data_IF_179564381688
#
_entry.id   IF_179564381688
#
_cell.length_a   1.000
_cell.length_b   1.000
_cell.length_c   1.000
_cell.angle_alpha   90.00
_cell.angle_beta   90.00
_cell.angle_gamma   90.00
#
_symmetry.space_group_name_H-M   'P 1'
#
loop_
_entity.id
_entity.type
_entity.pdbx_description
1 polymer ?
#
# COMPACT_ATOMS: atom_id res chain seq x y z
N UNK A 1 6.01 16.36 7.68
CA UNK A 1 4.51 15.84 7.13
C UNK A 1 4.17 16.71 6.38
N UNK A 2 3.92 16.22 4.87
CA UNK A 2 3.40 16.94 3.86
C UNK A 2 2.18 16.32 3.18
N UNK A 3 0.97 17.07 2.74
CA UNK A 3 -0.07 16.73 2.28
C UNK A 3 0.29 15.89 1.05
N UNK A 4 -0.32 15.00 0.78
CA UNK A 4 -0.22 13.95 -0.10
C UNK A 4 -0.20 14.62 -1.56
N UNK A 5 -1.11 15.41 -2.12
CA UNK A 5 -1.31 16.19 -3.08
C UNK A 5 0.09 17.33 -3.28
N UNK A 6 0.38 17.38 -2.27
CA UNK A 6 1.73 18.50 -2.42
C UNK A 6 3.07 18.01 -2.51
N UNK A 7 3.23 16.45 -2.47
CA UNK A 7 4.61 15.97 -2.78
C UNK A 7 4.90 15.94 -3.37
N UNK A 8 4.19 16.26 -4.63
CA UNK A 8 4.30 16.38 -6.25
C UNK A 8 5.38 17.66 -6.07
N UNK A 9 5.49 18.40 -5.80
CA UNK A 9 6.36 20.05 -5.89
C UNK A 9 7.90 19.55 -5.45
N UNK A 10 8.32 18.28 -4.25
CA UNK A 10 9.30 17.89 -4.10
C UNK A 10 9.58 16.63 -4.67
N UNK A 11 8.79 16.19 -5.45
CA UNK A 11 9.61 15.44 -6.23
C UNK A 11 10.85 14.64 -6.47
N UNK A 12 11.20 15.96 -7.11
CA UNK A 12 12.55 16.09 -7.67
C UNK A 12 13.83 16.04 -6.63
N UNK A 13 13.53 16.90 -5.59
CA UNK A 13 14.19 16.85 -4.30
C UNK A 13 14.04 15.39 -3.47
N UNK A 14 13.03 14.62 -3.60
CA UNK A 14 12.95 13.15 -2.73
C UNK A 14 13.91 12.57 -3.76
N UNK A 15 14.10 12.27 -4.78
CA UNK A 15 14.61 11.59 -5.97
C UNK A 15 16.34 12.31 -5.77
N UNK A 16 16.50 13.70 -6.24
CA UNK A 16 18.00 13.66 -6.28
C UNK A 16 18.65 14.39 -4.85
N UNK A 17 18.21 14.96 -4.16
CA UNK A 17 19.06 15.06 -2.96
C UNK A 17 18.66 13.95 -1.65
N UNK A 18 17.93 13.16 -1.77
CA UNK A 18 17.60 11.97 -0.81
C UNK A 18 17.75 10.68 -1.42
N UNK A 19 17.11 10.25 -2.72
CA UNK A 19 17.27 8.95 -2.92
C UNK A 19 18.80 8.38 -3.77
N UNK A 20 19.26 9.32 -4.21
CA UNK A 20 20.69 9.01 -5.16
C UNK A 20 21.67 8.69 -3.99
N UNK A 21 21.28 9.80 -2.73
CA UNK A 21 22.74 9.70 -2.06
C UNK A 21 22.15 8.92 -1.17
N UNK A 22 21.07 8.16 -0.82
CA UNK A 22 20.28 7.25 0.52
C UNK A 22 20.54 8.11 1.60
N UNK A 23 20.03 9.36 1.44
CA UNK A 23 20.13 10.16 3.06
C UNK A 23 18.85 10.03 3.81
N UNK A 24 19.20 8.94 4.93
CA UNK A 24 17.71 8.78 5.48
C UNK A 24 16.80 9.90 5.98
N UNK A 25 15.64 9.95 5.50
CA UNK A 25 14.75 11.23 5.92
C UNK A 25 13.72 10.62 6.17
N UNK A 26 12.88 11.02 7.00
CA UNK A 26 11.56 10.12 7.44
C UNK A 26 10.18 11.48 6.54
N UNK A 27 9.64 11.19 5.76
CA UNK A 27 8.79 12.09 5.08
C UNK A 27 7.00 11.37 5.25
N UNK A 28 6.13 11.77 6.14
CA UNK A 28 4.64 11.44 6.15
C UNK A 28 3.88 12.35 5.07
N UNK A 29 3.23 11.41 4.51
CA UNK A 29 2.10 11.91 3.33
C UNK A 29 0.87 11.85 3.84
N UNK A 30 0.84 12.63 4.64
CA UNK A 30 -1.16 12.79 5.02
C UNK A 30 -2.21 13.04 4.13
N UNK A 31 -3.05 12.91 4.22
CA UNK A 31 -4.69 12.96 3.21
C UNK A 31 -4.02 11.97 2.05
N UNK A 32 -3.66 11.02 2.22
CA UNK A 32 -3.69 10.26 0.79
C UNK A 32 -4.63 9.23 0.80
N UNK A 33 -5.38 8.97 -0.21
CA UNK A 33 -6.65 8.43 -0.05
C UNK A 33 -7.82 9.37 -1.01
N UNK A 34 -8.81 9.33 -0.78
CA UNK A 34 -10.22 10.07 -0.69
C UNK A 34 -10.77 10.69 0.46
N UNK A 35 -10.58 10.39 1.50
CA UNK A 35 -11.12 10.18 2.98
C UNK A 35 -10.28 11.27 3.32
N UNK A 36 -11.53 12.69 3.99
CA UNK A 36 -11.19 13.84 4.71
C UNK A 36 -11.60 14.91 3.91
N UNK A 37 -11.20 15.17 2.37
CA UNK A 37 -11.49 16.22 1.96
C UNK A 37 -11.93 16.41 0.76
N UNK A 38 -13.00 17.15 0.47
CA UNK A 38 -14.04 16.55 -1.14
C UNK A 38 -13.58 18.16 -1.90
N UNK A 39 -12.01 18.49 -1.50
CA UNK A 39 -11.66 19.23 -2.51
C UNK A 39 -10.73 18.41 -3.81
N UNK A 40 -10.79 19.08 -5.31
CA UNK A 40 -10.15 18.05 -6.20
C UNK A 40 -8.41 18.19 -6.32
N UNK A 41 -8.52 19.45 -5.19
CA UNK A 41 -7.08 20.05 -5.51
C UNK A 41 -6.34 19.62 -4.16
N UNK A 42 -6.79 18.88 -3.26
CA UNK A 42 -6.46 17.99 -2.18
C UNK A 42 -6.52 16.92 -1.81
N UNK A 43 -6.99 16.17 -2.64
CA UNK A 43 -6.71 14.54 -2.93
C UNK A 43 -5.60 13.51 -2.90
N UNK A 44 -5.54 13.08 -2.37
CA UNK A 44 -3.98 12.43 -2.24
C UNK A 44 -4.12 10.73 -3.02
N UNK A 45 -4.56 10.81 -4.70
CA UNK A 45 -4.61 9.82 -5.56
C UNK A 45 -3.68 9.71 -6.02
N UNK A 46 -3.03 10.61 -6.33
CA UNK A 46 -1.27 10.34 -7.73
C UNK A 46 -0.31 10.05 -6.71
N UNK A 47 -0.22 10.19 -5.14
CA UNK A 47 0.89 9.82 -4.36
C UNK A 47 1.95 8.48 -4.35
N UNK A 48 1.01 7.50 -5.11
CA UNK A 48 1.02 6.18 -5.04
C UNK A 48 2.23 6.14 -6.21
N UNK A 49 1.59 5.98 -7.48
CA UNK A 49 2.35 5.84 -8.95
C UNK A 49 3.55 6.88 -9.22
N UNK A 50 3.44 8.00 -8.12
CA UNK A 50 4.41 8.99 -8.25
C UNK A 50 5.59 8.98 -7.65
N UNK A 51 5.39 8.32 -6.56
CA UNK A 51 6.48 8.06 -5.13
C UNK A 51 7.35 6.28 -5.28
N UNK A 52 6.34 5.61 -5.97
CA UNK A 52 6.64 4.46 -5.71
C UNK A 52 7.24 3.72 -7.05
N UNK A 53 8.06 4.69 -7.79
CA UNK A 53 8.53 4.60 -8.58
C UNK A 53 10.38 5.32 -8.93
N UNK A 54 10.52 6.33 -7.68
CA UNK A 54 11.57 6.41 -7.22
C UNK A 54 12.40 5.18 -6.54
N UNK A 55 13.30 5.17 -7.41
CA UNK A 55 15.00 4.19 -6.83
C UNK A 55 15.45 4.40 -5.63
N UNK A 56 15.41 3.61 -4.43
CA UNK A 56 15.76 3.63 -2.74
C UNK A 56 14.64 4.52 -2.23
N UNK A 57 14.36 4.46 -2.83
CA UNK A 57 12.66 4.85 -1.55
C UNK A 57 11.74 3.95 -0.85
N UNK A 58 11.95 3.94 0.05
CA UNK A 58 10.70 3.41 1.13
C UNK A 58 9.71 4.02 1.28
N UNK A 59 8.27 3.20 0.91
CA UNK A 59 6.86 3.44 0.76
C UNK A 59 5.93 2.52 1.76
N UNK A 60 5.35 3.12 2.80
CA UNK A 60 5.26 2.14 3.69
C UNK A 60 3.46 2.64 3.43
N UNK A 61 2.31 2.01 3.64
CA UNK A 61 1.22 2.20 4.21
C UNK A 61 0.68 1.13 5.25
N UNK A 62 0.56 2.04 6.54
CA UNK A 62 0.08 1.31 7.61
C UNK A 62 -1.59 1.12 7.73
N UNK A 63 -2.10 0.11 8.04
CA UNK A 63 -3.36 0.06 8.12
C UNK A 63 -4.12 0.36 9.52
N UNK A 64 -3.33 0.53 10.50
CA UNK A 64 -3.80 0.55 11.96
C UNK A 64 -2.48 1.93 12.63
N UNK A 65 -3.06 2.71 13.71
CA UNK A 65 -2.45 3.39 14.23
C UNK A 65 -0.92 3.24 14.96
N UNK A 66 -0.84 1.61 15.11
CA UNK A 66 -0.09 0.88 16.21
C UNK A 66 1.18 1.00 15.05
N UNK A 67 0.56 0.65 13.64
CA UNK A 67 1.56 0.18 13.01
C UNK A 67 2.41 1.27 12.31
N UNK A 68 1.20 2.27 11.67
CA UNK A 68 2.00 3.58 11.45
C UNK A 68 3.18 3.93 12.73
N UNK A 69 2.67 3.95 14.37
CA UNK A 69 3.55 4.25 14.87
C UNK A 69 4.70 3.43 15.06
N UNK A 70 4.86 2.35 15.00
CA UNK A 70 5.75 1.38 14.50
C UNK A 70 6.80 1.50 13.22
N UNK A 71 6.08 1.56 12.60
CA UNK A 71 6.89 2.02 10.52
C UNK A 71 7.24 3.82 10.72
N UNK A 72 7.36 4.49 11.70
CA UNK A 72 7.69 6.03 12.20
C UNK A 72 9.03 5.40 12.92
N UNK A 73 8.61 5.14 14.12
CA UNK A 73 10.14 4.93 15.29
C UNK A 73 10.76 4.14 14.24
N UNK A 74 10.76 3.27 13.63
CA UNK A 74 11.68 2.38 12.58
C UNK A 74 12.68 3.15 11.61
N UNK A 75 11.28 4.15 11.41
CA UNK A 75 11.50 4.94 10.20
C UNK A 75 12.69 6.20 10.82
N UNK A 76 12.48 6.37 12.31
CA UNK A 76 13.97 7.73 12.50
C UNK A 76 15.07 6.89 13.27
N UNK A 77 14.75 5.20 13.46
CA UNK A 77 15.83 5.07 14.41
C UNK A 77 16.49 4.39 12.85
N UNK A 78 16.52 4.16 11.70
CA UNK A 78 17.01 3.32 10.66
C UNK A 78 18.37 4.77 10.16
N UNK A 79 19.44 4.15 9.43
CA UNK A 79 19.89 5.35 8.88
C UNK A 79 20.60 4.70 7.15
N UNK A 80 19.92 3.97 6.86
CA UNK A 80 20.08 3.25 5.77
C UNK A 80 19.52 3.99 4.45
N UNK A 81 18.24 4.28 4.89
CA UNK A 81 17.32 4.61 3.37
C UNK A 81 16.27 5.93 3.64
N UNK A 82 16.00 6.86 2.68
CA UNK A 82 14.85 8.03 2.63
C UNK A 82 13.88 7.31 3.04
N UNK A 83 12.48 7.32 3.98
CA UNK A 83 11.08 6.33 3.81
C UNK A 83 10.17 7.45 3.64
N UNK A 84 9.48 7.21 2.94
CA UNK A 84 8.05 7.89 3.05
C UNK A 84 6.33 6.75 4.05
N UNK A 85 5.80 7.71 4.78
CA UNK A 85 4.92 6.98 5.44
C UNK A 85 3.45 7.41 5.00
N UNK A 86 2.45 7.08 4.21
CA UNK A 86 1.05 7.14 3.84
C UNK A 86 0.04 7.14 4.64
N UNK A 87 -0.18 8.19 5.10
CA UNK A 87 -1.48 8.05 6.36
C UNK A 87 -2.75 9.10 5.19
N UNK A 88 -4.11 8.05 5.95
CA UNK A 88 -5.60 8.91 5.05
C UNK A 88 -5.63 10.29 5.76
N UNK A 89 -6.51 10.58 5.12
CA UNK A 89 -7.11 12.16 5.77
C UNK A 89 -8.45 12.10 6.83
N UNK A 90 -8.66 10.97 7.19
CA UNK A 90 -9.43 10.64 8.07
C UNK A 90 -8.42 10.09 9.18
N UNK A 91 -9.27 9.89 10.30
CA UNK A 91 -8.32 9.11 11.76
C UNK A 91 -8.17 7.30 11.28
N UNK A 92 -7.10 7.16 11.65
CA UNK A 92 -6.11 6.00 11.56
C UNK A 92 -6.80 5.27 12.86
N UNK A 93 -7.23 4.02 12.48
CA UNK A 93 -7.93 2.71 13.13
C UNK A 93 -7.07 2.35 14.10
N UNK A 94 -7.59 2.24 15.22
CA UNK A 94 -6.81 1.61 16.41
C UNK A 94 -7.34 -0.22 16.90
N UNK A 95 -6.94 -0.92 16.89
CA UNK A 95 -6.81 -2.30 17.10
C UNK A 95 -6.29 -2.37 18.00
N UNK A 96 -5.31 -1.79 19.18
CA UNK A 96 -4.58 -2.20 20.41
C UNK A 96 -3.82 -3.08 20.25
N UNK A 97 -3.39 -4.05 19.16
CA UNK A 97 -2.27 -5.16 18.97
C UNK A 97 -0.91 -4.42 18.80
N UNK A 98 -0.04 -4.74 19.98
CA UNK A 98 1.35 -4.67 19.72
C UNK A 98 1.80 -4.82 18.20
N UNK A 99 3.04 -4.20 17.75
CA UNK A 99 3.47 -4.14 16.27
C UNK A 99 4.76 -5.21 16.61
N UNK A 100 4.98 -6.41 16.36
CA UNK A 100 6.28 -7.32 16.51
C UNK A 100 6.70 -7.43 14.96
N UNK A 101 6.54 -6.91 14.26
CA UNK A 101 7.27 -6.53 12.45
C UNK A 101 8.51 -6.00 12.88
N UNK A 102 9.50 -6.54 12.01
CA UNK A 102 11.00 -6.13 11.63
C UNK A 102 10.78 -5.56 10.30
N UNK A 103 10.59 -3.89 10.25
CA UNK A 103 10.46 -3.47 9.41
C UNK A 103 11.67 -3.56 7.91
N UNK A 104 13.04 -3.66 8.86
CA UNK A 104 14.17 -3.72 8.04
C UNK A 104 13.99 -5.17 6.90
N UNK A 105 13.34 -5.46 7.31
CA UNK A 105 12.95 -7.07 6.10
C UNK A 105 11.85 -6.26 5.71
N UNK A 106 12.47 -5.76 4.14
CA UNK A 106 11.90 -5.01 3.21
C UNK A 106 10.95 -5.49 2.03
N UNK A 107 10.04 -5.01 1.58
CA UNK A 107 8.67 -5.34 1.23
C UNK A 107 8.32 -6.75 1.43
N UNK A 108 8.13 -7.42 2.60
CA UNK A 108 8.22 -8.39 3.61
C UNK A 108 6.54 -8.35 3.68
N UNK A 109 5.18 -9.20 3.33
CA UNK A 109 4.02 -8.95 3.21
C UNK A 109 4.07 -9.80 4.37
N UNK A 110 2.57 -9.49 4.89
CA UNK A 110 2.51 -10.86 6.10
C UNK A 110 0.93 -11.33 5.87
N UNK A 111 0.51 -12.91 5.56
CA UNK A 111 -0.51 -13.19 5.42
C UNK A 111 -0.83 -13.33 6.78
N UNK A 112 -2.51 -12.59 7.13
CA UNK A 112 -3.18 -12.14 7.95
C UNK A 112 -4.56 -12.85 8.20
N UNK A 113 -4.54 -13.73 7.25
CA UNK A 113 -5.86 -15.14 6.85
C UNK A 113 -5.55 -15.91 5.95
N UNK A 114 -5.10 -17.47 6.46
CA UNK A 114 -4.69 -18.12 5.28
C UNK A 114 -6.10 -19.00 4.43
N UNK A 115 -5.78 -19.12 3.48
CA UNK A 115 -6.91 -19.50 2.13
C UNK A 115 -6.64 -20.54 1.37
N UNK A 116 -7.24 -20.47 0.10
CA UNK A 116 -6.97 -20.97 -1.33
C UNK A 116 -8.03 -20.13 -2.06
N UNK A 117 -7.10 -20.86 -3.25
CA UNK A 117 -8.09 -20.09 -4.94
C UNK A 117 -8.00 -18.55 -4.96
N UNK A 118 -8.40 -17.90 -4.17
CA UNK A 118 -8.48 -16.39 -4.04
C UNK A 118 -7.53 -15.79 -2.98
N UNK A 119 -6.26 -15.03 -3.45
CA UNK A 119 -5.61 -13.90 -2.70
C UNK A 119 -6.06 -12.94 -2.63
N UNK A 120 -6.03 -11.90 -1.24
CA UNK A 120 -7.00 -10.48 -1.50
C UNK A 120 -5.41 -9.93 -0.83
N UNK A 121 -5.11 -8.81 -1.43
CA UNK A 121 -4.28 -7.71 -1.07
C UNK A 121 -4.77 -6.34 -0.91
N UNK A 122 -5.01 -6.27 -0.01
CA UNK A 122 -5.54 -4.73 0.77
C UNK A 122 -4.06 -3.67 1.28
N UNK A 123 -4.57 -2.38 0.60
CA UNK A 123 -3.26 -1.97 0.62
C UNK A 123 -3.41 -0.73 1.29
N UNK A 124 -2.87 -0.37 2.74
CA UNK A 124 -3.11 0.89 3.85
C UNK A 124 -4.94 0.58 4.08
N UNK A 125 -5.17 1.80 3.91
CA UNK A 125 -6.96 1.55 4.95
C UNK A 125 -7.78 0.99 3.52
N UNK A 126 -7.24 0.62 2.36
CA UNK A 126 -8.19 -0.97 1.89
C UNK A 126 -7.71 -1.93 2.26
N UNK A 127 -7.08 -2.40 3.07
CA UNK A 127 -7.05 -3.68 3.81
C UNK A 127 -7.94 -3.84 4.37
N UNK A 128 -8.70 -2.94 5.32
CA UNK A 128 -9.86 -3.43 5.86
C UNK A 128 -11.32 -3.61 4.95
N UNK A 129 -11.45 -2.84 3.93
CA UNK A 129 -12.31 -3.55 2.91
C UNK A 129 -12.01 -4.83 2.02
N UNK A 130 -10.61 -5.02 2.04
CA UNK A 130 -10.14 -6.18 1.75
C UNK A 130 -10.47 -7.28 2.27
N UNK A 131 -10.21 -7.44 3.86
CA UNK A 131 -10.84 -8.20 4.96
C UNK A 131 -12.79 -8.72 4.57
N UNK A 132 -13.47 -7.88 4.22
CA UNK A 132 -14.65 -7.43 3.97
C UNK A 132 -15.28 -8.54 3.00
N UNK A 133 -14.56 -8.07 2.02
CA UNK A 133 -14.33 -8.60 0.83
C UNK A 133 -13.92 -10.27 0.65
N UNK A 134 -13.29 -10.65 1.08
CA UNK A 134 -13.01 -11.97 1.53
C UNK A 134 -14.10 -12.56 2.45
N UNK A 135 -14.49 -12.38 3.38
CA UNK A 135 -15.52 -12.61 4.41
C UNK A 135 -16.61 -13.06 3.45
N UNK A 136 -17.23 -11.94 2.69
CA UNK A 136 -18.45 -11.80 1.87
C UNK A 136 -18.22 -12.91 0.88
N UNK A 137 -17.04 -13.47 0.52
CA UNK A 137 -16.88 -14.34 -0.51
C UNK A 137 -16.91 -16.11 0.27
N UNK A 138 -16.36 -15.74 1.32
CA UNK A 138 -16.23 -17.36 1.96
C UNK A 138 -17.71 -17.06 2.05
N UNK A 139 -18.62 -16.32 2.60
CA UNK A 139 -20.13 -16.42 2.69
C UNK A 139 -21.03 -16.86 1.41
N UNK A 140 -20.75 -16.66 0.80
CA UNK A 140 -21.13 -16.67 -1.04
C UNK A 140 -20.80 -17.63 -1.54
N UNK A 141 -19.30 -18.29 -1.54
CA UNK A 141 -18.45 -18.87 -2.89
C UNK A 141 -18.29 -20.57 -1.61
N UNK A 142 -18.34 -20.48 -0.47
CA UNK A 142 -18.05 -21.32 0.76
C UNK A 142 -16.36 -21.59 0.58
N UNK A 143 -15.53 -20.58 0.18
CA UNK A 143 -14.06 -21.04 -0.10
C UNK A 143 -13.38 -19.79 0.81
N UNK A 144 -12.65 -19.95 1.51
CA UNK A 144 -11.93 -18.81 2.38
C UNK A 144 -10.75 -18.59 1.43
N UNK A 145 -10.67 -17.26 1.27
CA UNK A 145 -9.93 -16.56 0.33
C UNK A 145 -8.34 -16.22 1.55
N UNK A 146 -7.42 -16.44 1.04
CA UNK A 146 -6.31 -15.49 1.62
C UNK A 146 -6.33 -14.26 1.94
N UNK A 147 -5.87 -13.91 2.65
CA UNK A 147 -5.78 -11.81 3.21
C UNK A 147 -4.47 -11.18 3.25
N UNK A 148 -3.75 -10.70 2.78
CA UNK A 148 -2.82 -10.28 2.88
C UNK A 148 -2.52 -8.80 3.38
N UNK A 149 -1.84 -8.40 3.83
CA UNK A 149 -1.06 -6.79 4.37
C UNK A 149 0.26 -6.47 3.78
N UNK A 150 0.40 -5.99 2.49
CA UNK A 150 1.12 -5.81 1.81
C UNK A 150 2.31 -4.39 2.49
N UNK A 151 1.76 -3.93 3.45
CA UNK A 151 2.86 -3.10 4.18
C UNK A 151 3.68 -1.86 3.13
N UNK A 152 3.88 -2.35 2.52
CA UNK A 152 5.00 -1.92 1.70
C UNK A 152 4.25 -1.39 0.12
N UNK A 153 4.34 -0.38 -0.34
CA UNK A 153 4.20 0.75 -1.88
C UNK A 153 4.67 0.50 -2.47
N UNK A 154 5.93 0.41 -2.37
CA UNK A 154 7.60 0.24 -3.02
C UNK A 154 8.01 -1.13 -3.29
N UNK A 155 8.06 -1.97 -4.29
CA UNK A 155 8.74 -3.34 -4.21
C UNK A 155 7.27 -3.93 -4.05
N UNK A 156 7.82 -5.62 -4.31
CA UNK A 156 6.66 -7.04 -3.97
C UNK A 156 7.70 -7.89 -3.01
N UNK A 157 6.87 -8.67 -2.34
CA UNK A 157 7.53 -10.19 -1.48
C UNK A 157 7.09 -11.18 -2.63
N UNK A 158 8.50 -11.27 -4.09
CA UNK A 158 8.50 -11.59 -4.47
C UNK A 158 8.38 -13.15 -4.09
N UNK A 159 8.93 -13.79 -2.72
CA UNK A 159 8.49 -15.23 -2.12
C UNK A 159 7.24 -15.39 -1.51
N UNK A 160 6.46 -14.15 -1.60
CA UNK A 160 5.08 -14.76 -1.11
C UNK A 160 4.17 -14.56 -2.27
N UNK A 161 4.20 -13.77 -3.29
CA UNK A 161 3.71 -14.07 -4.39
C UNK A 161 4.14 -15.29 -5.00
N UNK A 162 5.26 -15.62 -5.43
CA UNK A 162 5.40 -16.67 -6.00
C UNK A 162 4.80 -17.96 -5.38
N UNK A 163 4.65 -18.39 -3.92
CA UNK A 163 3.78 -19.12 -3.23
C UNK A 163 2.45 -19.41 -3.57
N UNK A 164 1.80 -18.50 -3.65
CA UNK A 164 0.39 -18.70 -3.99
C UNK A 164 0.20 -19.26 -5.53
N UNK A 165 1.04 -19.09 -6.29
CA UNK A 165 0.79 -19.95 -7.51
C UNK A 165 0.51 -21.50 -7.30
N UNK A 166 0.47 -22.12 -6.13
CA UNK A 166 0.86 -23.55 -5.86
C UNK A 166 -0.96 -23.75 -5.60
N UNK A 167 -1.63 -22.88 -4.95
CA UNK A 167 -3.13 -23.14 -4.74
C UNK A 167 -4.12 -22.12 -4.70
N UNK A 168 -3.71 -20.81 -5.42
CA UNK A 168 -4.68 -19.49 -5.97
C UNK A 168 -4.27 -19.65 -7.61
N UNK A 169 -5.71 -19.26 -7.83
CA UNK A 169 -6.05 -19.00 -9.03
C UNK A 169 -6.45 -17.39 -9.58
N UNK A 170 -6.75 -16.90 -8.60
CA UNK A 170 -6.71 -14.96 -8.14
C UNK A 170 -6.55 -14.28 -7.58
N UNK A 171 -5.49 -13.51 -7.67
CA UNK A 171 -5.24 -12.44 -6.68
C UNK A 171 -5.66 -11.20 -7.62
N UNK A 172 -6.47 -10.57 -6.30
CA UNK A 172 -7.38 -8.95 -5.99
C UNK A 172 -6.48 -8.08 -5.32
N UNK A 173 -6.05 -7.21 -5.82
CA UNK A 173 -5.63 -5.99 -5.49
C UNK A 173 -6.44 -4.98 -5.12
N UNK A 174 -6.33 -4.04 -3.79
CA UNK A 174 -7.07 -3.09 -3.41
C UNK A 174 -6.26 -2.12 -2.98
N UNK A 175 -6.70 -0.92 -3.79
CA UNK A 175 -5.66 0.52 -3.22
C UNK A 175 -6.72 1.76 -3.10
N UNK A 176 -6.48 2.91 -2.72
CA UNK A 176 -7.12 4.08 -2.68
C UNK A 176 -6.05 5.01 -3.73
N UNK A 177 -5.78 4.54 -4.48
CA UNK A 177 -5.06 5.57 -5.68
C UNK A 177 -5.58 5.16 -6.81
N UNK A 178 -4.79 6.11 -7.71
CA UNK A 178 -5.27 5.45 -9.51
C UNK A 178 -4.41 4.54 -9.49
N UNK A 179 -5.13 3.58 -10.74
CA UNK A 179 -5.23 2.76 -10.52
C UNK A 179 -3.80 2.35 -11.72
N UNK A 180 -4.10 3.73 -12.60
CA UNK A 180 -2.86 3.69 -13.52
C UNK A 180 -1.13 4.09 -12.68
N UNK A 181 0.21 3.33 -13.00
CA UNK A 181 0.59 2.77 -12.29
C UNK A 181 1.08 3.09 -10.90
N UNK A 182 -0.36 2.18 -10.70
CA UNK A 182 -0.56 2.21 -8.88
C UNK A 182 0.42 0.91 -8.31
N UNK A 183 -0.14 0.50 -7.39
CA UNK A 183 0.18 -0.99 -6.59
C UNK A 183 -0.01 -1.83 -7.42
N UNK A 184 -1.49 -2.59 -7.51
CA UNK A 184 -1.62 -3.46 -8.33
C UNK A 184 -1.20 -3.56 -9.70
N UNK A 185 -0.81 -2.56 -10.33
CA UNK A 185 -0.38 -3.05 -11.61
C UNK A 185 1.13 -3.94 -11.60
N UNK A 186 1.77 -2.79 -10.10
CA UNK A 186 3.15 -4.11 -9.84
C UNK A 186 2.90 -5.43 -9.96
N UNK A 187 1.75 -5.57 -8.90
CA UNK A 187 1.39 -7.20 -9.02
C UNK A 187 1.15 -7.86 -10.15
N UNK A 188 0.07 -6.88 -10.81
CA UNK A 188 -0.18 -8.03 -12.26
C UNK A 188 1.26 -7.91 -12.86
N UNK A 189 2.32 -7.06 -13.09
CA UNK A 189 3.65 -7.16 -14.05
C UNK A 189 4.41 -8.28 -13.42
N UNK A 190 4.20 -8.46 -11.96
CA UNK A 190 4.60 -9.79 -11.28
C UNK A 190 4.39 -11.42 -12.18
N UNK A 191 3.06 -10.94 -12.32
CA UNK A 191 1.93 -12.44 -12.76
C UNK A 191 2.30 -12.61 -13.80
N UNK A 192 2.75 -11.47 -14.73
CA UNK A 192 2.42 -11.29 -16.17
C UNK A 192 2.95 -12.59 -17.56
N UNK A 193 4.05 -13.40 -16.38
CA UNK A 193 4.31 -14.50 -17.40
C UNK A 193 3.81 -15.88 -17.37
N UNK A 194 2.82 -15.65 -16.44
CA UNK A 194 1.88 -16.70 -15.22
C UNK A 194 0.63 -16.99 -15.63
N UNK A 195 -0.13 -18.26 -15.22
CA UNK A 195 -1.65 -18.14 -15.22
C UNK A 195 -2.73 -18.01 -14.37
N UNK A 196 -1.63 -16.60 -13.62
CA UNK A 196 -2.19 -16.05 -12.27
C UNK A 196 -3.43 -15.29 -12.87
N UNK A 197 -4.53 -14.90 -12.58
CA UNK A 197 -5.52 -13.73 -12.97
C UNK A 197 -5.11 -12.97 -12.07
N UNK A 198 -4.98 -11.70 -12.42
CA UNK A 198 -4.66 -10.52 -11.30
C UNK A 198 -6.41 -9.41 -11.54
N UNK A 199 -6.98 -9.01 -10.65
CA UNK A 199 -7.83 -7.88 -10.57
C UNK A 199 -7.81 -7.11 -9.67
N UNK A 200 -7.22 -5.76 -10.33
CA UNK A 200 -7.21 -4.34 -9.95
C UNK A 200 -8.42 -3.99 -9.38
N UNK A 201 -8.27 -3.21 -8.07
CA UNK A 201 -9.32 -2.28 -7.78
C UNK A 201 -8.87 -1.13 -7.13
N UNK A 202 -9.27 0.15 -7.33
CA UNK A 202 -8.65 1.52 -6.71
C UNK A 202 -9.27 2.39 -8.03
N UNK A 203 -8.88 3.38 -7.78
CA UNK A 203 -9.71 4.79 -8.48
C UNK A 203 -9.25 4.87 -9.94
N UNK A 204 -9.71 5.63 -10.78
CA UNK A 204 -9.86 5.72 -12.08
C UNK A 204 -8.70 7.23 -12.27
N UNK A 205 -8.28 7.08 -13.49
CA UNK A 205 -7.53 8.43 -14.08
C UNK A 205 -8.54 9.50 -14.42
N UNK A 206 -8.60 9.94 -13.22
CA UNK A 206 -9.70 11.34 -13.30
C UNK A 206 -9.70 12.06 -12.14
N UNK A 207 -10.22 13.14 -12.23
CA UNK A 207 -10.01 14.18 -10.81
C UNK A 207 -11.16 14.02 -10.55
N UNK A 208 -11.53 13.76 -9.44
CA UNK A 208 -12.47 13.76 -8.51
C UNK A 208 -13.05 14.89 -7.69
N UNK A 209 -14.40 15.39 -8.13
CA UNK A 209 -14.58 16.55 -7.99
C UNK A 209 -16.19 16.23 -6.88
N UNK A 210 -16.36 17.00 -5.25
CA UNK A 210 -17.81 16.47 -4.93
C UNK A 210 -17.99 14.96 -5.01
N UNK A 211 -17.54 14.11 -4.62
CA UNK A 211 -17.89 12.81 -4.34
C UNK A 211 -18.87 12.89 -2.84
N UNK A 212 -19.58 11.49 -2.66
CA UNK A 212 -20.54 11.06 -1.44
C UNK A 212 -19.82 9.70 -0.85
#
# INVERSE_FOLDING_TARGET
>A
GVYSTFVQRTYDQIAQDLCINNSPATIVTFWGSVYGMNDVTHLGLQDIPMMANIPNLIYLAPTTKEEYLAMLEWSVEQNEYPVAIRLPGGAVVSDGKEVTRDFSKLNKYEVTQEGKKVAVIGLGTFYGLGKEAADAMEAKFGTKPTVINPYYITGVDAELLDSLKKDHDVVITLEDGILDGGFGEKIARFYGDSTMKVLNFGLKKEFLDRYD
#
